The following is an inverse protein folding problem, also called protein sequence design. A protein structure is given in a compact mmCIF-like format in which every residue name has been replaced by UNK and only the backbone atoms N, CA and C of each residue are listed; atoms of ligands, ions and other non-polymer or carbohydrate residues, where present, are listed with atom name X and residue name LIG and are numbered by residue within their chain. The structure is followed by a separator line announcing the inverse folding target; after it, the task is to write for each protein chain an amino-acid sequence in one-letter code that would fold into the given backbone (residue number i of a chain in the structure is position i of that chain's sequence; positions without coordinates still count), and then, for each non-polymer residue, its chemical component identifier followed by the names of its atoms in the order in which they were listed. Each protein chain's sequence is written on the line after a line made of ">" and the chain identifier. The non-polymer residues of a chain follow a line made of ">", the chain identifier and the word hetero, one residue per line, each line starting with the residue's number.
data_IF_235768151151
#
_entry.id   IF_235768151151
#
_cell.length_a   1.000
_cell.length_b   1.000
_cell.length_c   1.000
_cell.angle_alpha   90.00
_cell.angle_beta   90.00
_cell.angle_gamma   90.00
#
_symmetry.space_group_name_H-M   'P 1'
#
loop_
_entity.id
_entity.type
_entity.pdbx_description
1 polymer ?
#
# COMPACT_ATOMS: atom_id res chain seq x y z
N UNK A 1 20.08 -4.66 -38.79
CA UNK A 1 18.65 -4.26 -38.53
C UNK A 1 17.88 -5.10 -37.08
N UNK A 2 17.74 -4.32 -36.13
CA UNK A 2 17.62 -4.35 -34.84
C UNK A 2 16.07 -4.35 -34.30
N UNK A 3 15.99 -5.35 -32.99
CA UNK A 3 13.94 -4.89 -33.48
C UNK A 3 13.81 -4.14 -32.42
N UNK A 4 12.99 -3.39 -32.11
CA UNK A 4 13.37 -2.18 -31.14
C UNK A 4 12.09 -2.56 -30.04
N UNK A 5 12.54 -2.81 -28.96
CA UNK A 5 11.85 -2.96 -27.33
C UNK A 5 10.93 -1.75 -27.27
N UNK A 6 10.01 -1.79 -27.22
CA UNK A 6 9.36 -1.18 -26.82
C UNK A 6 8.75 -1.28 -24.96
N UNK A 7 9.71 -0.57 -24.39
CA UNK A 7 9.08 -0.50 -22.80
C UNK A 7 7.80 0.20 -22.59
N UNK A 8 6.59 -0.43 -22.34
CA UNK A 8 5.55 -0.20 -22.20
C UNK A 8 5.88 0.31 -20.84
N UNK A 9 5.06 1.66 -20.90
CA UNK A 9 4.82 2.33 -19.03
C UNK A 9 4.08 1.15 -17.92
N UNK A 10 4.84 0.62 -17.23
CA UNK A 10 4.31 -0.18 -16.10
C UNK A 10 3.14 0.89 -14.97
N UNK A 11 2.38 0.57 -15.35
CA UNK A 11 1.04 1.03 -14.28
C UNK A 11 1.07 0.05 -13.05
N UNK A 12 1.19 0.93 -11.81
CA UNK A 12 1.62 0.58 -10.54
C UNK A 12 0.09 -0.06 -9.83
N UNK A 13 0.08 -1.15 -9.94
CA UNK A 13 -1.51 -1.61 -8.66
C UNK A 13 -1.45 -1.41 -7.39
N UNK A 14 -2.28 -0.86 -6.68
CA UNK A 14 -1.85 -0.76 -5.45
C UNK A 14 -2.08 -2.11 -4.48
N UNK A 15 -0.65 -2.69 -4.16
CA UNK A 15 -1.46 -3.62 -3.32
C UNK A 15 -1.44 -3.35 -1.78
N UNK A 16 -2.87 -3.77 -1.41
CA UNK A 16 -3.04 -3.96 -0.04
C UNK A 16 -2.86 -5.46 1.00
N UNK A 17 -1.73 -5.47 1.21
CA UNK A 17 -1.42 -6.39 1.84
C UNK A 17 -0.49 -6.31 3.43
N UNK A 18 -1.57 -6.63 4.56
CA UNK A 18 -1.40 -6.24 5.94
C UNK A 18 -0.03 -7.01 6.72
N UNK A 19 0.81 -6.54 7.42
CA UNK A 19 1.66 -8.12 8.12
C UNK A 19 0.97 -7.45 9.69
N UNK A 20 0.90 -8.62 10.18
CA UNK A 20 0.13 -8.82 12.16
C UNK A 20 1.43 -8.38 12.49
N UNK A 21 1.43 -7.82 13.93
CA UNK A 21 1.83 -7.46 14.77
C UNK A 21 1.20 -7.43 16.27
N UNK A 22 1.65 -8.36 17.27
CA UNK A 22 1.19 -9.34 18.40
C UNK A 22 1.30 -7.86 19.36
N UNK A 23 0.31 -7.73 20.08
CA UNK A 23 0.21 -6.85 21.38
C UNK A 23 0.87 -7.14 22.57
N UNK A 24 1.65 -5.98 22.88
CA UNK A 24 2.57 -6.85 24.37
C UNK A 24 2.43 -5.31 25.00
N UNK A 25 1.13 -5.30 25.80
CA UNK A 25 0.97 -4.10 27.14
C UNK A 25 2.64 -4.17 27.82
N UNK A 26 3.23 -2.93 27.93
CA UNK A 26 3.90 -2.37 29.21
C UNK A 26 3.90 -1.23 29.50
N UNK A 27 3.25 -1.08 30.77
CA UNK A 27 3.72 0.44 31.48
C UNK A 27 3.65 1.81 31.56
N UNK A 28 2.74 1.83 31.99
CA UNK A 28 2.84 3.62 31.98
C UNK A 28 4.01 4.48 32.85
N UNK A 29 4.83 5.25 32.07
CA UNK A 29 4.94 6.28 32.86
C UNK A 29 4.90 7.59 31.96
N UNK A 30 4.23 8.32 32.69
CA UNK A 30 3.73 9.63 32.19
C UNK A 30 4.67 10.66 32.72
N UNK A 31 5.81 11.13 31.48
CA UNK A 31 6.36 12.00 31.98
C UNK A 31 5.40 13.24 31.54
N UNK A 32 4.97 14.62 32.16
CA UNK A 32 3.98 15.86 31.60
C UNK A 32 4.52 16.46 30.57
N UNK A 33 3.99 16.83 29.60
CA UNK A 33 4.52 18.41 29.02
C UNK A 33 4.82 19.45 29.56
N UNK A 34 5.96 20.35 29.04
CA UNK A 34 6.65 21.72 29.44
C UNK A 34 5.14 22.20 28.47
N UNK A 35 4.55 23.21 29.43
CA UNK A 35 3.67 24.57 28.52
C UNK A 35 4.61 25.24 27.48
N UNK A 36 4.79 25.47 26.47
CA UNK A 36 5.03 26.54 25.59
C UNK A 36 4.18 27.56 25.08
N UNK A 37 3.81 28.29 25.12
CA UNK A 37 3.23 29.33 24.50
C UNK A 37 3.24 29.68 23.05
N UNK A 38 2.09 28.78 22.40
CA UNK A 38 1.52 29.72 21.11
C UNK A 38 1.16 30.86 20.57
N UNK A 39 1.25 32.01 20.40
CA UNK A 39 0.28 32.63 19.99
C UNK A 39 -0.45 32.19 18.98
N UNK A 40 -1.58 31.80 19.85
CA UNK A 40 -2.82 31.63 18.22
C UNK A 40 -3.97 32.72 17.65
N UNK A 41 -3.39 32.78 16.46
CA UNK A 41 -4.21 33.69 15.91
C UNK A 41 -5.49 32.72 15.97
N UNK A 42 -6.90 32.85 16.02
CA UNK A 42 -8.16 32.50 16.10
C UNK A 42 -8.47 32.57 14.90
N UNK A 43 -9.03 31.83 13.65
CA UNK A 43 -9.75 31.78 12.53
C UNK A 43 -10.75 31.50 13.13
N UNK A 44 -11.85 32.36 13.26
CA UNK A 44 -13.35 31.72 13.39
C UNK A 44 -14.24 30.61 12.45
N UNK A 45 -14.51 30.12 12.97
CA UNK A 45 -15.79 29.15 12.82
C UNK A 45 -16.06 28.52 11.05
N UNK A 46 -15.14 28.36 10.38
CA UNK A 46 -15.04 27.14 8.96
C UNK A 46 -14.24 25.51 9.06
N UNK A 47 -15.21 24.73 9.21
CA UNK A 47 -14.48 23.18 9.62
C UNK A 47 -13.00 22.84 8.57
N UNK A 48 -12.30 23.31 9.48
CA UNK A 48 -10.67 22.83 9.39
C UNK A 48 -10.53 21.61 8.66
N UNK A 49 -10.23 21.25 7.37
CA UNK A 49 -10.00 19.48 6.91
C UNK A 49 -9.02 19.13 7.38
N UNK A 50 -8.29 19.51 8.06
CA UNK A 50 -7.02 19.18 9.03
C UNK A 50 -6.03 19.83 9.09
N UNK A 51 -4.67 19.53 10.04
CA UNK A 51 -3.66 19.90 9.83
C UNK A 51 -2.29 19.31 9.14
N UNK A 52 -2.11 21.02 8.53
CA UNK A 52 -0.70 20.22 7.44
C UNK A 52 0.32 20.57 8.86
N UNK A 53 1.52 19.77 9.16
CA UNK A 53 2.46 20.07 9.74
C UNK A 53 3.77 19.95 8.72
N UNK A 54 4.57 21.23 8.77
CA UNK A 54 5.41 21.13 7.74
C UNK A 54 7.42 21.35 8.86
N UNK A 55 7.68 20.22 8.38
CA UNK A 55 9.16 20.43 8.55
C UNK A 55 10.27 21.53 8.77
N UNK A 56 10.77 22.52 9.90
CA UNK A 56 11.50 23.56 9.79
C UNK A 56 12.79 23.69 8.88
N UNK A 57 13.37 22.69 9.20
CA UNK A 57 14.81 22.16 8.18
C UNK A 57 14.24 21.97 6.81
N UNK A 58 13.09 21.74 6.21
CA UNK A 58 13.04 21.23 4.86
C UNK A 58 12.40 22.49 4.51
N UNK A 59 11.86 23.33 4.78
CA UNK A 59 11.06 24.76 4.60
C UNK A 59 12.52 25.35 4.29
N UNK A 60 13.20 25.82 5.17
CA UNK A 60 14.54 26.47 4.85
C UNK A 60 15.02 26.68 3.54
N UNK A 61 15.44 25.18 3.06
CA UNK A 61 15.68 24.40 2.11
C UNK A 61 14.68 25.14 0.60
N UNK A 62 13.50 25.19 0.89
CA UNK A 62 12.28 25.39 -0.23
C UNK A 62 12.68 26.93 -0.82
N UNK A 63 12.21 27.47 -1.56
CA UNK A 63 11.79 28.76 -2.58
C UNK A 63 10.94 29.43 -1.93
N UNK A 64 11.51 31.13 -1.69
CA UNK A 64 10.17 31.26 -1.13
C UNK A 64 8.57 31.16 -2.17
N UNK A 65 8.97 31.56 -3.35
CA UNK A 65 7.59 31.51 -4.43
C UNK A 65 7.08 30.10 -4.11
N UNK A 66 7.46 29.39 -3.89
CA UNK A 66 6.95 27.66 -3.96
C UNK A 66 6.45 27.90 -2.46
N UNK A 67 7.10 28.04 -1.57
CA UNK A 67 6.61 28.43 0.26
C UNK A 67 4.78 29.40 0.18
N UNK A 68 5.06 30.08 -0.67
CA UNK A 68 3.84 31.04 -0.99
C UNK A 68 2.63 30.22 -1.91
N UNK A 69 2.68 29.49 -2.69
CA UNK A 69 2.29 28.91 -3.19
C UNK A 69 1.32 27.38 -2.58
N UNK A 70 2.64 27.13 -1.78
CA UNK A 70 2.13 25.93 -0.39
C UNK A 70 1.12 26.66 0.15
N UNK A 71 1.36 28.21 1.19
CA UNK A 71 0.62 28.50 2.14
C UNK A 71 -1.14 28.78 1.36
N UNK A 72 -0.96 29.44 -0.11
CA UNK A 72 -2.44 29.66 -0.88
C UNK A 72 -2.94 28.17 -0.62
N UNK A 73 -2.66 27.05 -1.85
CA UNK A 73 -2.99 25.88 -1.57
C UNK A 73 -3.63 25.37 -0.24
N UNK A 74 -3.27 25.62 0.52
CA UNK A 74 -3.24 25.01 2.11
C UNK A 74 -4.86 25.85 2.48
N UNK A 75 -4.69 27.56 2.21
CA UNK A 75 -5.31 28.46 2.73
C UNK A 75 -6.65 27.70 1.88
N UNK A 76 -7.18 27.73 0.63
CA UNK A 76 -7.72 27.06 -0.30
C UNK A 76 -8.71 25.51 -0.20
N UNK A 77 -7.70 25.21 0.36
CA UNK A 77 -8.17 23.60 1.00
C UNK A 77 -8.77 23.75 2.51
N UNK A 78 -8.91 24.65 3.35
CA UNK A 78 -8.96 24.43 3.99
C UNK A 78 -8.38 24.15 5.29
N UNK A 79 -6.94 23.52 4.97
CA UNK A 79 -5.83 22.98 5.92
C UNK A 79 -5.15 23.99 6.58
N UNK A 80 -4.93 23.89 7.93
CA UNK A 80 -3.98 24.47 9.08
C UNK A 80 -2.58 24.26 9.06
N UNK A 81 -1.33 25.11 8.18
CA UNK A 81 -0.62 25.13 8.79
C UNK A 81 0.03 25.31 9.99
N UNK A 82 1.05 24.48 10.58
CA UNK A 82 1.73 24.68 11.29
C UNK A 82 3.26 24.22 10.66
N UNK A 83 4.34 25.17 11.14
CA UNK A 83 5.95 24.97 11.41
C UNK A 83 6.48 24.20 12.52
N UNK A 84 6.92 22.88 12.14
CA UNK A 84 7.28 22.31 13.62
C UNK A 84 8.53 21.45 13.59
N UNK A 85 9.93 21.28 14.43
CA UNK A 85 10.72 20.68 14.28
C UNK A 85 10.41 19.05 14.12
N UNK A 86 10.22 18.80 13.11
CA UNK A 86 10.03 17.04 12.50
C UNK A 86 10.62 16.11 11.95
N UNK A 87 10.54 15.18 11.77
CA UNK A 87 11.71 14.33 10.65
C UNK A 87 11.00 13.82 9.81
N UNK A 88 10.18 13.74 9.43
CA UNK A 88 9.42 13.85 7.83
C UNK A 88 9.47 15.03 7.40
N UNK A 89 9.42 15.36 6.34
CA UNK A 89 9.44 16.95 5.79
C UNK A 89 8.05 17.34 5.90
N UNK A 90 6.70 16.32 5.96
CA UNK A 90 5.49 17.01 6.02
C UNK A 90 4.56 16.25 6.68
N UNK A 91 3.83 15.98 7.92
CA UNK A 91 2.80 15.16 8.23
C UNK A 91 1.28 16.00 8.27
N UNK A 92 0.65 15.59 7.81
CA UNK A 92 -0.83 15.57 7.96
C UNK A 92 -2.06 14.91 8.76
N UNK A 93 -2.37 15.29 9.87
CA UNK A 93 -4.00 14.85 10.25
C UNK A 93 -4.81 15.56 9.85
N UNK A 94 -5.54 14.45 9.41
CA UNK A 94 -7.29 14.68 8.32
C UNK A 94 -7.72 13.14 8.88
N UNK A 95 -9.17 13.54 9.07
CA UNK A 95 -9.85 12.42 9.88
C UNK A 95 -9.30 11.43 10.86
N UNK A 96 -9.02 12.12 11.54
CA UNK A 96 -8.08 11.25 12.61
C UNK A 96 -6.72 10.80 12.24
N UNK A 97 -6.64 10.16 10.88
CA UNK A 97 -5.23 9.45 10.82
C UNK A 97 -4.02 10.52 10.73
N UNK A 98 -2.92 10.28 11.26
CA UNK A 98 -1.69 11.16 10.83
C UNK A 98 -0.87 10.42 9.66
N UNK A 99 -0.93 10.99 8.40
CA UNK A 99 0.24 10.73 7.55
C UNK A 99 1.26 11.82 7.19
N UNK A 100 2.57 11.04 7.14
CA UNK A 100 3.89 11.45 6.95
C UNK A 100 4.47 11.26 5.44
N UNK A 101 5.19 12.33 4.90
CA UNK A 101 5.54 12.22 4.02
C UNK A 101 6.95 12.66 4.12
N UNK A 102 7.55 12.43 2.98
CA UNK A 102 9.17 12.72 2.58
C UNK A 102 8.61 13.62 1.50
N UNK A 103 9.31 14.58 1.16
CA UNK A 103 8.91 15.30 -0.50
C UNK A 103 10.21 15.80 -1.14
N UNK A 104 10.76 15.38 -1.76
CA UNK A 104 12.21 15.37 -2.58
C UNK A 104 11.64 16.01 -3.55
N UNK A 105 11.71 17.44 -3.55
CA UNK A 105 11.57 18.42 -4.69
C UNK A 105 12.56 18.29 -5.72
N UNK A 106 13.37 18.02 -5.42
CA UNK A 106 15.12 17.92 -6.53
C UNK A 106 15.49 16.44 -6.39
N UNK A 107 15.41 15.60 -7.54
CA UNK A 107 16.29 14.72 -7.37
C UNK A 107 17.87 14.70 -7.92
N UNK A 108 18.63 14.36 -7.05
CA UNK A 108 19.84 14.28 -6.90
C UNK A 108 20.33 12.72 -6.63
N UNK A 109 20.82 12.29 -7.45
CA UNK A 109 21.82 10.59 -7.53
C UNK A 109 22.55 10.71 -7.16
N UNK A 110 23.46 11.83 -6.63
CA UNK A 110 24.24 11.47 -5.71
C UNK A 110 24.15 11.40 -3.95
N UNK A 111 22.54 12.20 -3.98
CA UNK A 111 22.03 11.81 -2.29
C UNK A 111 21.23 10.74 -2.36
N UNK A 112 21.11 9.80 -2.92
CA UNK A 112 20.55 8.59 -3.26
C UNK A 112 20.86 7.41 -1.95
N UNK A 113 21.76 7.32 -1.31
CA UNK A 113 22.13 6.72 -0.22
C UNK A 113 21.41 7.36 1.12
N UNK A 114 21.44 8.63 1.43
CA UNK A 114 21.30 9.42 2.43
C UNK A 114 19.44 9.19 2.24
N UNK A 115 18.84 9.28 1.49
CA UNK A 115 17.72 9.60 1.06
C UNK A 115 16.98 7.82 1.45
N UNK A 116 17.33 6.81 1.13
CA UNK A 116 17.15 6.03 1.12
C UNK A 116 17.10 5.13 2.58
N UNK A 117 18.54 5.68 3.31
CA UNK A 117 18.25 5.55 4.26
C UNK A 117 17.49 5.78 5.16
N UNK A 118 16.64 7.02 4.99
CA UNK A 118 15.74 8.01 5.65
C UNK A 118 14.70 7.51 5.82
N UNK A 119 14.06 6.95 4.83
CA UNK A 119 13.32 6.04 4.07
C UNK A 119 13.15 5.14 4.98
N UNK A 120 14.14 4.60 5.04
CA UNK A 120 14.04 2.87 6.03
C UNK A 120 13.86 3.42 7.27
N UNK A 121 14.83 4.33 7.95
CA UNK A 121 14.11 4.99 9.18
C UNK A 121 13.33 5.07 9.50
N UNK A 122 12.15 6.09 9.00
CA UNK A 122 10.86 6.88 9.15
C UNK A 122 9.90 5.97 8.37
N UNK A 123 10.24 4.77 8.19
CA UNK A 123 9.05 3.20 7.90
C UNK A 123 8.85 2.74 8.94
N UNK A 124 9.75 2.29 9.76
CA UNK A 124 9.48 1.83 11.35
C UNK A 124 8.75 2.87 12.32
N UNK A 125 8.78 3.92 11.91
CA UNK A 125 8.10 4.71 13.29
C UNK A 125 6.74 5.31 12.51
N UNK A 126 6.37 5.37 11.46
CA UNK A 126 5.24 5.60 10.91
C UNK A 126 4.55 4.97 10.10
N UNK A 127 3.50 4.44 10.35
CA UNK A 127 2.52 3.19 10.10
C UNK A 127 1.72 3.93 8.01
N UNK A 128 1.87 5.25 8.00
CA UNK A 128 1.27 5.76 6.87
C UNK A 128 2.84 6.89 6.20
N UNK A 129 3.54 6.14 5.96
CA UNK A 129 4.41 7.00 5.50
C UNK A 129 4.61 6.87 3.78
N UNK A 130 4.74 8.06 2.97
CA UNK A 130 4.70 8.04 1.47
C UNK A 130 5.77 9.10 1.13
N UNK A 131 6.76 8.38 -0.15
CA UNK A 131 7.55 9.55 -0.38
C UNK A 131 6.95 9.97 -1.59
N UNK A 132 6.99 11.42 -1.85
CA UNK A 132 6.67 11.92 -3.30
C UNK A 132 7.92 12.22 -3.51
N UNK A 133 8.05 12.23 -5.04
CA UNK A 133 9.90 12.75 -5.66
C UNK A 133 9.14 13.24 -7.06
N UNK A 134 9.98 14.41 -7.26
CA UNK A 134 9.60 14.87 -8.43
C UNK A 134 11.00 14.58 -9.28
N UNK A 135 10.16 14.07 -10.25
CA UNK A 135 11.34 13.58 -11.61
C UNK A 135 10.97 14.78 -12.99
N UNK A 136 10.81 15.65 -13.07
CA UNK A 136 10.33 16.45 -14.39
C UNK A 136 10.77 15.51 -15.65
N UNK A 137 12.03 15.27 -15.44
CA UNK A 137 12.63 14.15 -16.86
C UNK A 137 12.37 13.01 -16.81
N UNK A 138 13.05 12.46 -17.97
CA UNK A 138 12.86 10.77 -18.20
C UNK A 138 14.13 10.35 -17.53
N UNK A 139 15.23 10.81 -17.78
CA UNK A 139 16.63 10.49 -17.76
C UNK A 139 16.49 10.84 -16.02
N UNK A 140 15.91 11.29 -15.40
CA UNK A 140 15.62 11.33 -13.65
C UNK A 140 14.62 10.05 -13.09
N UNK A 141 13.93 9.73 -14.20
CA UNK A 141 12.81 9.08 -13.91
C UNK A 141 13.91 7.52 -13.83
N UNK A 142 14.26 7.54 -15.15
CA UNK A 142 15.42 6.37 -15.02
C UNK A 142 16.46 6.03 -13.99
N UNK A 143 17.15 6.90 -13.65
CA UNK A 143 17.68 6.98 -12.63
C UNK A 143 16.86 6.85 -11.28
N UNK A 144 15.69 6.92 -10.68
CA UNK A 144 15.26 7.15 -9.55
C UNK A 144 15.11 5.48 -9.65
N UNK A 145 14.53 4.87 -10.85
CA UNK A 145 14.17 3.49 -10.98
C UNK A 145 15.19 2.36 -10.79
N UNK A 146 16.77 2.91 -11.30
CA UNK A 146 17.65 2.28 -11.23
C UNK A 146 18.28 2.18 -9.70
N UNK A 147 18.15 3.40 -9.03
CA UNK A 147 18.18 3.57 -7.70
C UNK A 147 17.72 3.19 -6.60
N UNK A 148 16.27 2.77 -7.17
CA UNK A 148 14.92 1.80 -6.42
C UNK A 148 15.34 0.73 -6.00
N UNK A 149 15.64 -0.04 -7.21
CA UNK A 149 16.17 -1.11 -7.44
C UNK A 149 17.14 -1.27 -6.72
N UNK A 150 18.68 -0.74 -6.40
CA UNK A 150 19.97 -1.13 -6.43
C UNK A 150 19.57 -0.85 -4.61
N UNK A 151 18.43 -0.51 -3.95
CA UNK A 151 19.04 -0.13 -2.57
C UNK A 151 17.80 -0.93 -1.96
N UNK A 152 17.45 -2.33 -2.66
CA UNK A 152 16.72 -3.57 -2.48
C UNK A 152 15.41 -2.46 -1.64
N UNK A 153 14.49 -1.49 -2.49
CA UNK A 153 13.61 -0.74 -2.00
C UNK A 153 12.10 -1.98 -1.99
N UNK A 154 11.40 -2.74 -1.32
CA UNK A 154 10.30 -3.01 -1.00
C UNK A 154 9.02 -2.43 -1.84
N UNK A 155 8.36 -2.88 -2.87
CA UNK A 155 7.17 -2.64 -3.38
C UNK A 155 6.17 -2.36 -2.33
N UNK A 156 5.72 -0.78 -2.37
CA UNK A 156 4.44 -0.82 -1.69
C UNK A 156 4.42 -0.12 -0.26
N UNK A 157 5.73 -0.53 0.13
CA UNK A 157 6.57 -0.41 1.63
C UNK A 157 7.78 0.22 1.54
N UNK A 158 7.59 1.92 2.20
CA UNK A 158 6.27 2.81 2.22
C UNK A 158 6.04 3.05 0.27
N UNK A 159 4.99 3.33 -0.12
CA UNK A 159 4.97 3.69 -1.11
C UNK A 159 5.58 5.10 -2.08
N UNK A 160 5.79 4.61 -3.12
CA UNK A 160 6.87 6.08 -3.98
C UNK A 160 5.92 6.71 -4.58
N UNK A 161 5.86 8.14 -5.08
CA UNK A 161 4.65 8.77 -5.90
C UNK A 161 5.57 9.72 -6.94
N UNK A 162 5.75 9.25 -7.66
CA UNK A 162 6.94 9.84 -8.88
C UNK A 162 5.81 10.94 -9.07
N UNK A 163 6.27 12.67 -9.74
CA UNK A 163 5.64 13.54 -10.17
C UNK A 163 6.42 14.50 -10.66
N UNK A 164 5.97 14.65 -12.01
CA UNK A 164 6.33 15.83 -12.56
C UNK A 164 6.95 16.97 -12.24
N UNK A 165 6.21 17.83 -11.20
CA UNK A 165 6.53 19.22 -10.62
C UNK A 165 5.90 19.07 -9.65
N UNK A 166 6.31 20.19 -8.62
CA UNK A 166 6.20 20.80 -7.26
C UNK A 166 4.98 20.65 -6.85
N UNK A 167 3.90 21.46 -7.59
CA UNK A 167 2.22 21.71 -6.85
C UNK A 167 1.78 20.17 -7.18
N UNK A 168 1.90 19.34 -8.35
CA UNK A 168 1.31 18.36 -8.82
C UNK A 168 1.71 17.40 -7.40
N UNK A 169 3.07 17.53 -6.89
CA UNK A 169 3.21 16.89 -5.71
C UNK A 169 2.66 17.14 -4.34
N UNK A 170 2.62 18.51 -4.11
CA UNK A 170 1.69 18.80 -3.00
C UNK A 170 0.57 18.28 -3.00
N UNK A 171 -0.36 18.87 -4.51
CA UNK A 171 -1.41 18.17 -4.75
C UNK A 171 -1.92 16.60 -4.05
N UNK A 172 -0.60 15.63 -4.64
CA UNK A 172 -0.80 14.56 -4.16
C UNK A 172 -0.84 14.15 -2.61
N UNK A 173 0.39 14.78 -2.22
CA UNK A 173 0.03 14.49 -0.72
C UNK A 173 -1.05 14.87 0.32
N UNK A 174 -1.78 16.12 -0.16
CA UNK A 174 -2.90 16.32 0.47
C UNK A 174 -4.24 15.63 -0.24
N UNK A 175 -4.09 14.64 -1.25
CA UNK A 175 -5.57 13.79 -1.86
C UNK A 175 -5.17 13.04 -1.08
N UNK A 176 -4.00 12.04 -0.90
CA UNK A 176 -3.71 11.11 -0.16
C UNK A 176 -4.00 11.17 1.36
N UNK A 177 -3.72 12.39 2.03
CA UNK A 177 -3.76 12.57 3.32
C UNK A 177 -5.22 12.52 3.50
N UNK A 178 -6.30 13.07 2.61
CA UNK A 178 -7.53 13.33 2.91
C UNK A 178 -8.32 12.03 2.67
N UNK A 179 -8.02 11.30 1.42
CA UNK A 179 -8.72 9.51 1.01
C UNK A 179 -8.33 8.77 2.32
N UNK A 180 -6.94 8.90 2.75
CA UNK A 180 -6.79 8.02 4.09
C UNK A 180 -7.47 8.67 5.42
N UNK A 181 -7.98 9.86 5.41
CA UNK A 181 -8.97 10.48 6.92
C UNK A 181 -10.27 9.68 6.51
N UNK A 182 -10.56 10.21 5.17
CA UNK A 182 -12.28 9.85 4.83
C UNK A 182 -12.33 8.45 4.88
N UNK A 183 -11.61 7.03 4.27
CA UNK A 183 -11.64 5.35 4.77
C UNK A 183 -11.38 5.41 5.59
N UNK A 184 -10.66 6.10 6.94
CA UNK A 184 -10.62 5.63 8.17
C UNK A 184 -11.91 6.22 8.71
N UNK A 185 -12.80 7.09 8.64
CA UNK A 185 -14.04 7.88 9.07
C UNK A 185 -15.17 6.75 8.49
N UNK A 186 -14.90 5.85 7.20
CA UNK A 186 -15.90 5.07 6.88
C UNK A 186 -15.39 3.58 7.20
N UNK A 187 -14.65 3.54 7.99
CA UNK A 187 -14.06 1.94 8.23
C UNK A 187 -13.72 1.47 7.10
N UNK A 188 -13.79 1.48 5.81
CA UNK A 188 -13.66 1.31 4.51
C UNK A 188 -13.02 -0.05 4.51
N UNK A 189 -11.52 0.02 5.12
CA UNK A 189 -10.53 -1.40 4.94
C UNK A 189 -11.44 -2.37 5.33
N UNK A 190 -11.76 -2.10 6.83
CA UNK A 190 -12.37 -3.31 7.80
C UNK A 190 -14.07 -4.03 6.57
N UNK A 191 -14.36 -2.90 6.29
CA UNK A 191 -15.51 -3.28 5.65
C UNK A 191 -15.16 -3.94 4.10
N UNK A 192 -14.09 -3.54 3.37
CA UNK A 192 -13.75 -4.05 2.37
C UNK A 192 -13.15 -5.77 2.79
N UNK A 193 -12.26 -5.33 4.28
CA UNK A 193 -11.52 -6.92 4.44
C UNK A 193 -12.99 -8.28 4.87
N UNK A 194 -14.33 -7.40 5.20
CA UNK A 194 -15.68 -8.25 5.46
C UNK A 194 -16.19 -8.30 4.32
N UNK A 195 -16.32 -8.13 3.38
CA UNK A 195 -16.58 -8.18 2.30
C UNK A 195 -15.71 -8.89 1.30
N UNK A 196 -14.82 -8.87 0.92
CA UNK A 196 -13.81 -9.52 0.83
C UNK A 196 -13.79 -10.93 1.28
N UNK A 197 -13.89 -11.52 2.85
CA UNK A 197 -13.85 -12.73 3.30
C UNK A 197 -15.27 -13.26 3.26
N UNK A 198 -16.40 -12.45 3.07
CA UNK A 198 -17.84 -12.87 2.93
C UNK A 198 -17.93 -13.60 1.27
N UNK A 199 -17.31 -12.81 0.15
CA UNK A 199 -16.88 -13.47 -1.14
C UNK A 199 -16.49 -14.11 -1.17
N UNK A 200 -15.16 -14.98 -0.66
CA UNK A 200 -14.51 -15.71 -0.27
C UNK A 200 -15.04 -16.97 -0.32
N UNK A 201 -16.08 -17.06 0.33
CA UNK A 201 -16.74 -18.48 1.01
C UNK A 201 -17.87 -18.08 0.14
N UNK A 202 -18.53 -17.55 -0.94
CA UNK A 202 -19.76 -18.32 -1.48
C UNK A 202 -19.21 -18.93 -2.34
N UNK A 203 -20.08 -19.97 -2.76
CA UNK A 203 -19.84 -21.25 -2.82
C UNK A 203 -19.60 -21.13 -5.01
N UNK A 204 -19.94 -20.02 -5.49
CA UNK A 204 -19.50 -19.54 -6.79
C UNK A 204 -18.01 -19.30 -6.37
N UNK A 205 -17.31 -18.82 -5.56
CA UNK A 205 -15.71 -18.50 -5.32
C UNK A 205 -15.24 -19.53 -5.28
N UNK A 206 -15.55 -21.12 -4.73
CA UNK A 206 -15.33 -22.42 -4.63
C UNK A 206 -15.43 -23.14 -6.25
N UNK A 207 -16.65 -22.94 -6.40
CA UNK A 207 -16.55 -23.39 -8.11
C UNK A 207 -15.51 -22.78 -9.18
N UNK A 208 -15.54 -21.66 -8.76
CA UNK A 208 -14.28 -21.15 -9.57
C UNK A 208 -13.08 -21.89 -9.58
N UNK A 209 -13.09 -21.86 -8.37
CA UNK A 209 -11.35 -22.14 -8.09
C UNK A 209 -11.40 -23.47 -8.22
N UNK A 210 -12.47 -24.51 -7.83
CA UNK A 210 -12.08 -26.07 -8.17
C UNK A 210 -12.17 -25.93 -9.27
N UNK A 211 -12.91 -25.79 -10.31
CA UNK A 211 -13.46 -26.11 -11.77
C UNK A 211 -11.67 -25.60 -12.90
N UNK A 212 -10.93 -24.63 -12.21
CA UNK A 212 -10.06 -24.25 -12.53
C UNK A 212 -9.30 -25.44 -12.54
N UNK A 213 -8.77 -26.04 -11.93
CA UNK A 213 -7.76 -27.11 -12.08
C UNK A 213 -8.22 -28.57 -13.48
N UNK A 214 -7.47 -28.31 -14.28
CA UNK A 214 -7.93 -28.80 -15.27
C UNK A 214 -8.44 -30.18 -15.22
N UNK A 215 -9.42 -30.60 -15.82
CA UNK A 215 -10.33 -31.82 -15.88
C UNK A 215 -10.99 -32.18 -15.01
N UNK A 216 -11.64 -31.18 -13.77
CA UNK A 216 -12.20 -31.17 -13.00
C UNK A 216 -13.36 -30.48 -13.42
N UNK A 217 -15.38 -30.25 -13.60
CA UNK A 217 -15.90 -30.56 -14.11
C UNK A 217 -16.51 -30.02 -12.76
N UNK A 218 -17.97 -28.82 -12.99
CA UNK A 218 -18.67 -28.38 -12.04
C UNK A 218 -19.67 -29.33 -11.28
N UNK A 219 -19.93 -30.73 -11.33
CA UNK A 219 -19.89 -31.82 -10.93
C UNK A 219 -19.15 -32.50 -9.47
N UNK A 220 -18.04 -32.19 -10.36
CA UNK A 220 -16.45 -33.05 -9.46
C UNK A 220 -16.49 -31.96 -8.15
N UNK A 221 -16.88 -30.44 -8.48
CA UNK A 221 -16.25 -29.63 -7.42
C UNK A 221 -17.73 -29.55 -6.94
N UNK A 222 -18.94 -29.98 -6.93
CA UNK A 222 -19.82 -29.95 -6.20
C UNK A 222 -19.99 -31.56 -5.28
N UNK A 223 -19.14 -32.44 -5.02
CA UNK A 223 -19.27 -33.73 -4.54
C UNK A 223 -17.65 -33.25 -4.06
N UNK A 224 -16.90 -32.62 -4.20
CA UNK A 224 -15.89 -32.22 -3.36
C UNK A 224 -16.12 -31.36 -2.51
N UNK A 225 -16.87 -30.34 -2.18
CA UNK A 225 -17.72 -29.36 -1.67
C UNK A 225 -18.68 -30.24 -0.41
N UNK A 226 -19.06 -31.20 -1.17
CA UNK A 226 -19.77 -31.63 0.16
C UNK A 226 -19.45 -32.78 0.93
N UNK A 227 -18.20 -33.50 0.20
CA UNK A 227 -17.54 -34.56 0.71
C UNK A 227 -16.05 -34.07 1.74
N UNK A 228 -15.25 -32.66 1.30
CA UNK A 228 -14.49 -32.54 2.23
C UNK A 228 -14.52 -31.00 2.17
N UNK A 229 -15.54 -29.80 1.99
CA UNK A 229 -15.57 -28.82 2.62
C UNK A 229 -15.47 -27.96 1.84
N UNK A 230 -13.68 -27.09 1.88
CA UNK A 230 -12.84 -26.35 1.60
C UNK A 230 -11.78 -26.55 0.88
N UNK A 231 -11.63 -25.27 -0.35
CA UNK A 231 -10.61 -25.37 -0.47
C UNK A 231 -9.43 -25.62 -0.05
N UNK A 232 -8.62 -25.00 1.01
CA UNK A 232 -7.73 -25.67 1.94
C UNK A 232 -7.74 -26.81 2.72
N UNK A 233 -8.74 -27.49 2.57
CA UNK A 233 -8.85 -29.18 3.14
C UNK A 233 -8.47 -30.10 2.24
N UNK A 234 -9.46 -29.44 0.41
CA UNK A 234 -8.66 -30.46 -0.55
C UNK A 234 -7.54 -30.23 -1.19
N UNK A 235 -6.70 -29.39 -0.83
CA UNK A 235 -4.96 -29.17 -0.47
C UNK A 235 -4.26 -29.32 -0.21
N UNK A 236 -4.86 -29.80 0.97
CA UNK A 236 -4.28 -30.88 2.56
C UNK A 236 -4.53 -32.32 1.97
N UNK A 237 -6.07 -32.33 1.57
CA UNK A 237 -6.15 -34.18 1.46
C UNK A 237 -5.17 -34.97 0.89
N UNK A 238 -5.25 -35.68 0.98
CA UNK A 238 -4.36 -37.21 0.38
C UNK A 238 -5.56 -37.88 -0.85
N UNK A 239 -5.09 -37.98 -1.77
CA UNK A 239 -5.64 -38.93 -3.08
C UNK A 239 -6.69 -40.10 -2.27
N UNK A 240 -6.08 -40.60 -1.10
CA UNK A 240 -7.08 -41.87 -0.89
C UNK A 240 -8.24 -41.17 -0.27
N UNK A 241 -7.95 -40.03 0.90
CA UNK A 241 -8.65 -39.30 1.53
C UNK A 241 -10.33 -38.81 0.26
N UNK A 242 -9.37 -38.67 -0.80
CA UNK A 242 -10.57 -37.75 -1.98
C UNK A 242 -11.28 -39.07 -2.49
N UNK A 243 -10.80 -40.44 -2.59
CA UNK A 243 -11.35 -41.31 -3.07
C UNK A 243 -12.59 -41.86 -2.27
N UNK A 244 -11.95 -41.88 -1.09
CA UNK A 244 -12.73 -42.77 0.14
C UNK A 244 -14.26 -41.66 0.45
N UNK A 245 -14.43 -40.70 0.27
CA UNK A 245 -15.04 -39.71 0.20
C UNK A 245 -15.78 -39.16 -0.75
N UNK A 246 -15.12 -39.11 -2.20
CA UNK A 246 -16.05 -38.76 -3.34
C UNK A 246 -16.32 -39.99 -4.35
N UNK A 247 -17.07 -39.67 -5.59
CA UNK A 247 -17.35 -40.62 -6.30
C UNK A 247 -16.39 -40.40 -7.36
N UNK A 248 -15.57 -39.30 -7.47
CA UNK A 248 -14.04 -38.78 -8.33
C UNK A 248 -13.26 -40.58 -8.71
N UNK A 249 -13.02 -40.20 -9.93
CA UNK A 249 -12.17 -41.28 -10.42
C UNK A 249 -10.65 -41.01 -10.02
N UNK A 250 -9.79 -41.85 -10.07
CA UNK A 250 -8.54 -42.23 -9.39
C UNK A 250 -7.34 -41.42 -10.05
N UNK A 251 -7.73 -40.55 -11.41
CA UNK A 251 -6.99 -39.78 -12.32
C UNK A 251 -7.55 -38.42 -11.78
N UNK A 252 -8.62 -38.17 -11.25
CA UNK A 252 -9.09 -36.65 -11.01
C UNK A 252 -8.25 -36.59 -9.51
N UNK A 253 -8.72 -37.71 -8.96
CA UNK A 253 -8.19 -37.59 -7.48
C UNK A 253 -6.93 -37.35 -7.11
N UNK A 254 -5.81 -38.01 -8.04
CA UNK A 254 -4.07 -37.88 -8.02
C UNK A 254 -4.09 -36.75 -8.72
N UNK A 255 -4.82 -35.80 -9.88
CA UNK A 255 -4.87 -35.03 -10.40
C UNK A 255 -4.65 -33.38 -9.33
N UNK A 256 -5.36 -33.88 -8.62
CA UNK A 256 -5.74 -32.71 -7.11
C UNK A 256 -5.00 -32.48 -6.43
N UNK A 257 -4.60 -34.03 -5.81
CA UNK A 257 -3.00 -34.06 -4.78
C UNK A 257 -2.17 -32.95 -4.87
N UNK A 258 -1.90 -33.91 -7.23
CA UNK A 258 -0.78 -33.25 -7.50
C UNK A 258 -0.35 -31.48 -7.61
N UNK A 259 -1.65 -31.03 -8.22
CA UNK A 259 -2.14 -29.78 -8.34
C UNK A 259 -1.76 -28.71 -7.09
N UNK A 260 -2.00 -29.54 -5.92
CA UNK A 260 -2.26 -28.26 -4.54
C UNK A 260 -0.48 -28.82 -3.91
N UNK A 261 0.12 -30.31 -4.35
CA UNK A 261 1.39 -29.79 -3.80
C UNK A 261 2.68 -30.47 -4.63
N UNK A 262 2.49 -30.13 -6.33
CA UNK A 262 3.46 -29.87 -7.28
C UNK A 262 3.69 -28.74 -7.94
N UNK A 263 4.55 -27.84 -7.67
CA UNK A 263 4.86 -26.43 -7.85
C UNK A 263 4.71 -26.63 -9.90
N UNK A 264 5.58 -27.77 -10.64
CA UNK A 264 5.87 -28.00 -11.53
C UNK A 264 4.71 -28.17 -12.29
N UNK A 265 3.69 -29.07 -11.76
CA UNK A 265 2.72 -29.38 -12.36
C UNK A 265 1.49 -27.93 -12.05
N UNK A 266 1.06 -27.33 -11.00
CA UNK A 266 0.68 -26.33 -11.22
C UNK A 266 0.56 -25.14 -11.51
N UNK A 267 2.37 -25.02 -12.34
CA UNK A 267 2.49 -24.17 -12.69
C UNK A 267 2.45 -24.06 -14.80
N UNK A 268 2.16 -25.18 -15.37
CA UNK A 268 2.08 -25.64 -16.35
C UNK A 268 0.89 -25.24 -17.13
N UNK A 269 1.44 -24.35 -18.61
CA UNK A 269 0.60 -23.49 -19.27
C UNK A 269 -0.84 -24.70 -19.52
N UNK A 270 -1.72 -23.97 -18.94
CA UNK A 270 -3.27 -24.56 -19.79
C UNK A 270 -3.05 -24.76 -21.07
N UNK A 271 -2.71 -25.81 -21.78
CA UNK A 271 -3.01 -26.13 -22.82
C UNK A 271 -4.09 -26.74 -23.41
N UNK A 272 -5.40 -25.61 -23.24
CA UNK A 272 -7.07 -25.79 -24.35
C UNK A 272 -6.82 -26.10 -25.98
#
# INVERSE_FOLDING_TARGET
>A
MDPKVKLGSIAFPVDVDSNRGVAMEIGSRFAKPSTFHTDSYKPTGAGCSGVFMMSKTWRDEQNPSFLNFVSSFLQENSFRLNIVPIAPDIIINCGGVSVAFIFVTNWDSAKTASLFCRVKKLKGQFANLYVVVTLPTREQNDSFNCSYFKYNMELGKPTFVPVSNLETGLEKIVKIAHARGVCRKQNAVEKMKAEKEKSVQAMDAYLKVVTSIPGIDKHDAIALYQAIGSIEAIAKASKQCILDNTDLSVEKAERISMFFRDLKYSLRPKIK
#
